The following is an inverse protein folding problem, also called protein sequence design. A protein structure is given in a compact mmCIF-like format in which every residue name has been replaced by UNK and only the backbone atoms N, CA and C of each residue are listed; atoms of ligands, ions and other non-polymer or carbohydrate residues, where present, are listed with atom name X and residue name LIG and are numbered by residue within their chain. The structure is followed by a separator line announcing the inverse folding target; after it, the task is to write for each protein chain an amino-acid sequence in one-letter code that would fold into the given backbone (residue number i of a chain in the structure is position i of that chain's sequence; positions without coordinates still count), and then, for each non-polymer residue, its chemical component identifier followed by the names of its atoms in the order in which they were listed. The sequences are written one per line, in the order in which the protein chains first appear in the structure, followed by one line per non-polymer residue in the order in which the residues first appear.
data_IF_532486322112
#
_entry.id   IF_532486322112
#
_cell.length_a   1.000
_cell.length_b   1.000
_cell.length_c   1.000
_cell.angle_alpha   90.00
_cell.angle_beta   90.00
_cell.angle_gamma   90.00
#
_symmetry.space_group_name_H-M   'P 1'
#
loop_
_entity.id
_entity.type
_entity.pdbx_description
1 polymer ?
#
# COMPACT_ATOMS: atom_id res chain seq x y z
N UNK A 1 44.40 -14.51 -40.72
CA UNK A 1 44.50 -13.55 -39.66
C UNK A 1 43.37 -12.78 -40.36
N UNK A 2 42.51 -12.08 -39.12
CA UNK A 2 41.69 -12.40 -37.50
C UNK A 2 40.67 -12.04 -37.69
N UNK A 3 39.52 -12.89 -36.94
CA UNK A 3 37.99 -12.39 -36.62
C UNK A 3 38.66 -11.27 -35.61
N UNK A 4 37.83 -10.73 -35.88
CA UNK A 4 36.94 -9.59 -35.24
C UNK A 4 35.27 -9.47 -34.87
N UNK A 5 35.30 -10.64 -32.99
CA UNK A 5 34.06 -10.83 -32.97
C UNK A 5 33.84 -8.79 -31.68
N UNK A 6 33.27 -8.13 -32.38
CA UNK A 6 32.41 -7.28 -31.42
C UNK A 6 31.56 -7.86 -30.38
N UNK A 7 31.94 -8.36 -29.30
CA UNK A 7 30.75 -8.55 -28.27
C UNK A 7 31.40 -7.45 -27.11
N UNK A 8 30.73 -6.35 -26.95
CA UNK A 8 30.71 -5.31 -25.98
C UNK A 8 29.94 -4.50 -25.65
N UNK A 9 28.88 -5.16 -25.27
CA UNK A 9 27.52 -4.15 -25.17
C UNK A 9 26.58 -4.97 -23.23
N UNK A 10 26.68 -6.14 -22.68
CA UNK A 10 25.40 -6.42 -22.14
C UNK A 10 25.86 -5.91 -20.62
N UNK A 11 27.05 -5.96 -20.37
CA UNK A 11 27.83 -5.60 -18.75
C UNK A 11 27.76 -4.14 -18.39
N UNK A 12 27.65 -3.34 -19.41
CA UNK A 12 27.61 -1.81 -18.91
C UNK A 12 25.85 -1.51 -18.50
N UNK A 13 25.40 -1.69 -19.62
CA UNK A 13 23.71 -2.00 -19.70
C UNK A 13 23.03 -2.27 -18.42
N UNK A 14 23.53 -3.53 -17.98
CA UNK A 14 23.48 -4.18 -16.05
C UNK A 14 23.52 -3.20 -15.14
N UNK A 15 25.08 -2.98 -15.37
CA UNK A 15 25.39 -1.93 -14.18
C UNK A 15 24.73 -0.46 -13.80
N UNK A 16 24.09 0.01 -15.27
CA UNK A 16 23.15 1.31 -15.21
C UNK A 16 22.05 0.80 -14.70
N UNK A 17 21.12 -0.02 -14.69
CA UNK A 17 20.21 -0.46 -14.78
C UNK A 17 20.00 -0.98 -13.37
N UNK A 18 21.27 -1.47 -12.67
CA UNK A 18 21.37 -1.88 -11.37
C UNK A 18 21.43 -0.56 -10.33
N UNK A 19 22.26 0.15 -10.68
CA UNK A 19 22.24 1.43 -9.87
C UNK A 19 21.41 2.37 -9.92
N UNK A 20 20.27 2.74 -11.11
CA UNK A 20 18.93 3.08 -11.14
C UNK A 20 17.94 2.37 -10.16
N UNK A 21 17.78 0.92 -10.16
CA UNK A 21 17.29 0.43 -9.02
C UNK A 21 17.52 0.93 -7.76
N UNK A 22 18.90 0.51 -7.32
CA UNK A 22 19.50 0.56 -5.91
C UNK A 22 19.40 2.59 -5.64
N UNK A 23 19.22 3.42 -6.34
CA UNK A 23 18.69 4.76 -5.95
C UNK A 23 17.29 4.83 -6.14
N UNK A 24 16.50 4.89 -7.06
CA UNK A 24 15.46 4.78 -6.33
C UNK A 24 14.98 4.09 -5.01
N UNK A 25 15.46 2.86 -4.94
CA UNK A 25 15.25 2.17 -3.58
C UNK A 25 15.81 2.99 -2.23
N UNK A 26 16.99 4.19 -2.34
CA UNK A 26 17.35 4.77 -1.46
C UNK A 26 16.44 5.87 -0.87
N UNK A 27 15.75 6.63 -2.00
CA UNK A 27 14.97 7.30 -2.19
C UNK A 27 13.69 6.89 -1.63
N UNK A 28 13.31 5.94 -1.96
CA UNK A 28 12.25 5.15 -1.41
C UNK A 28 12.29 4.82 0.25
N UNK A 29 13.32 4.60 0.85
CA UNK A 29 13.65 4.27 2.22
C UNK A 29 13.97 5.96 3.06
N UNK A 30 14.70 6.71 2.65
CA UNK A 30 14.34 7.91 3.14
C UNK A 30 13.35 8.98 3.29
N UNK A 31 12.54 8.75 1.95
CA UNK A 31 11.00 9.42 2.17
C UNK A 31 10.15 8.65 3.90
N UNK A 32 10.71 7.22 3.74
CA UNK A 32 9.38 6.28 4.63
C UNK A 32 10.51 6.53 6.13
N UNK A 33 11.55 6.75 6.02
CA UNK A 33 12.49 7.38 7.54
C UNK A 33 11.42 9.01 7.82
N UNK A 34 12.11 9.88 6.97
CA UNK A 34 11.47 11.54 7.15
C UNK A 34 9.82 11.60 7.11
N UNK A 35 9.23 10.55 6.50
CA UNK A 35 8.10 10.32 6.94
C UNK A 35 7.44 10.28 8.12
N UNK A 36 8.50 9.45 9.06
CA UNK A 36 8.15 9.41 10.36
C UNK A 36 9.03 9.65 11.39
N UNK A 37 9.98 10.20 10.98
CA UNK A 37 10.83 10.98 11.97
C UNK A 37 10.21 12.25 12.00
N UNK A 38 9.96 12.68 10.58
CA UNK A 38 9.58 14.60 10.74
C UNK A 38 8.85 14.61 9.46
N UNK A 39 7.56 14.47 9.99
CA UNK A 39 6.39 14.48 8.46
C UNK A 39 6.87 16.06 7.85
N UNK A 40 6.61 17.34 8.72
CA UNK A 40 6.68 18.40 8.47
C UNK A 40 7.72 18.80 7.51
N UNK A 41 9.09 17.94 7.83
CA UNK A 41 10.13 18.43 7.07
C UNK A 41 10.35 17.53 5.69
N UNK A 42 8.99 17.07 4.95
CA UNK A 42 9.24 16.17 3.65
C UNK A 42 9.36 17.04 2.79
N UNK A 43 10.32 17.27 2.26
CA UNK A 43 10.83 17.70 1.04
C UNK A 43 11.82 16.90 0.14
N UNK A 44 11.94 17.20 -0.95
CA UNK A 44 13.21 16.54 -2.20
C UNK A 44 13.98 17.00 -1.68
N UNK A 45 14.52 17.89 -0.96
CA UNK A 45 15.70 18.31 -0.59
C UNK A 45 16.67 17.38 0.89
N UNK A 46 15.00 17.64 1.66
CA UNK A 46 15.48 16.61 2.47
C UNK A 46 15.62 14.72 2.24
N UNK A 47 14.98 14.51 1.21
CA UNK A 47 15.16 13.45 0.73
C UNK A 47 16.02 12.90 -0.02
N UNK A 48 16.65 13.75 -0.89
CA UNK A 48 17.92 13.60 -1.85
C UNK A 48 18.97 13.57 -0.68
N UNK A 49 19.02 14.74 0.29
CA UNK A 49 20.30 14.65 1.41
C UNK A 49 20.26 13.16 2.42
N UNK A 50 19.29 12.87 2.55
CA UNK A 50 19.20 11.64 3.46
C UNK A 50 19.54 10.34 2.66
N UNK A 51 18.74 10.13 1.24
CA UNK A 51 19.96 9.04 0.26
C UNK A 51 20.60 9.49 0.00
N UNK A 52 21.81 10.11 0.09
CA UNK A 52 22.83 10.80 -0.12
C UNK A 52 22.87 10.55 -2.31
N UNK A 53 21.84 11.17 -2.42
CA UNK A 53 22.24 11.59 -3.94
C UNK A 53 21.57 12.83 -4.54
N UNK A 54 22.64 13.32 -5.06
CA UNK A 54 22.53 14.78 -5.48
C UNK A 54 20.80 15.31 -6.12
N UNK A 55 20.29 16.44 -5.69
CA UNK A 55 19.00 17.16 -5.92
C UNK A 55 18.71 17.09 -7.42
N UNK A 56 19.70 16.82 -7.96
CA UNK A 56 19.50 16.82 -9.56
C UNK A 56 19.31 15.75 -10.00
N UNK A 57 19.66 14.39 -9.48
CA UNK A 57 19.60 13.25 -9.79
C UNK A 57 17.97 12.56 -9.25
N UNK A 58 17.98 13.14 -7.96
CA UNK A 58 16.51 12.74 -7.28
C UNK A 58 15.20 13.45 -8.17
N UNK A 59 15.81 14.79 -8.82
CA UNK A 59 14.47 15.12 -9.19
C UNK A 59 14.55 14.42 -10.67
N UNK A 60 15.15 13.76 -11.29
CA UNK A 60 15.39 12.97 -12.87
C UNK A 60 14.26 12.08 -12.34
N UNK A 61 14.15 11.47 -11.34
CA UNK A 61 13.58 10.53 -11.06
C UNK A 61 12.29 10.44 -10.30
N UNK A 62 11.57 11.40 -9.47
CA UNK A 62 10.69 11.97 -9.35
C UNK A 62 10.41 13.58 -9.43
N UNK A 63 9.69 13.98 -9.98
CA UNK A 63 9.27 15.22 -10.35
C UNK A 63 8.87 15.90 -8.75
N UNK A 64 8.56 15.61 -8.13
CA UNK A 64 7.62 16.05 -6.73
C UNK A 64 8.10 15.69 -5.22
N UNK A 65 8.02 16.05 -4.67
CA UNK A 65 8.34 14.83 -3.30
C UNK A 65 7.02 13.99 -3.00
N UNK A 66 5.36 14.53 -3.54
CA UNK A 66 4.51 13.59 -3.48
C UNK A 66 4.34 12.54 -4.66
N UNK A 67 5.50 12.61 -5.66
CA UNK A 67 5.43 11.38 -6.37
C UNK A 67 6.39 10.30 -5.58
N UNK A 68 7.47 11.04 -5.10
CA UNK A 68 8.43 9.75 -4.17
C UNK A 68 7.31 9.41 -2.79
N UNK A 69 6.55 10.22 -2.10
CA UNK A 69 5.91 9.43 -1.14
C UNK A 69 4.89 8.86 -2.02
N UNK A 70 4.38 8.74 -3.21
CA UNK A 70 3.27 7.71 -3.66
C UNK A 70 4.01 6.43 -4.13
N UNK A 71 4.75 6.80 -4.70
CA UNK A 71 6.09 5.20 -4.96
C UNK A 71 6.09 4.44 -3.95
N UNK A 72 6.63 5.04 -2.59
CA UNK A 72 6.97 4.57 -1.33
C UNK A 72 5.40 4.33 -0.84
N UNK A 73 4.39 4.64 -0.88
CA UNK A 73 3.10 4.24 -0.46
C UNK A 73 2.90 2.81 -1.24
N UNK A 74 3.00 2.95 -2.45
CA UNK A 74 2.74 2.46 -3.57
C UNK A 74 3.17 0.84 -3.11
N UNK A 75 4.84 1.07 -2.90
CA UNK A 75 5.61 0.03 -2.47
C UNK A 75 4.98 -0.84 -0.67
N UNK A 76 4.67 0.20 0.10
CA UNK A 76 4.19 -0.44 0.68
C UNK A 76 2.70 -1.60 0.55
N UNK A 77 1.64 -1.30 -0.05
CA UNK A 77 0.34 -1.63 -0.19
C UNK A 77 0.88 -2.95 -1.41
N UNK A 78 1.80 -2.77 -1.94
CA UNK A 78 2.29 -3.81 -2.79
C UNK A 78 3.34 -4.83 -2.09
N UNK A 79 3.25 -4.80 -1.02
CA UNK A 79 3.83 -5.67 -0.07
C UNK A 79 2.57 -6.48 0.46
N UNK A 80 1.46 -5.94 1.28
CA UNK A 80 0.03 -6.30 1.60
C UNK A 80 -0.52 -6.89 0.58
N UNK A 81 -0.69 -6.82 -0.76
CA UNK A 81 -0.87 -7.29 -1.81
C UNK A 81 0.05 -8.69 -1.95
N UNK A 82 1.23 -8.97 -2.30
CA UNK A 82 2.09 -9.82 -2.64
C UNK A 82 1.98 -11.09 -1.28
N UNK A 83 1.77 -10.21 0.24
CA UNK A 83 1.26 -10.87 1.08
C UNK A 83 0.30 -11.85 0.76
N UNK A 84 -1.12 -11.15 0.73
CA UNK A 84 -2.27 -11.99 0.81
C UNK A 84 -2.63 -13.02 -0.97
N UNK A 85 -1.84 -12.46 -1.69
CA UNK A 85 -1.60 -13.29 -3.02
C UNK A 85 -0.78 -14.67 -2.47
N UNK A 86 0.51 -14.79 -1.67
CA UNK A 86 1.13 -15.81 -1.42
C UNK A 86 0.50 -16.55 0.06
N UNK A 87 -0.33 -16.41 0.62
CA UNK A 87 -1.03 -17.08 1.68
C UNK A 87 -1.60 -18.24 1.12
N UNK A 88 -1.61 -19.28 1.61
CA UNK A 88 -2.31 -20.40 1.62
C UNK A 88 -3.89 -20.46 2.23
N UNK A 89 -3.82 -19.65 3.19
CA UNK A 89 -5.14 -19.30 3.84
C UNK A 89 -6.42 -18.78 2.74
N UNK A 90 -7.85 -19.64 3.22
CA UNK A 90 -8.66 -18.72 2.77
C UNK A 90 -10.14 -18.41 3.64
N UNK A 91 -10.97 -17.79 2.99
CA UNK A 91 -12.44 -17.74 3.66
C UNK A 91 -11.97 -16.31 4.79
N UNK A 92 -12.24 -16.58 6.35
CA UNK A 92 -12.55 -16.12 7.09
C UNK A 92 -10.65 -15.82 7.34
N UNK A 93 -9.88 -16.82 7.88
CA UNK A 93 -8.57 -17.18 8.11
C UNK A 93 -7.76 -16.03 7.26
N UNK A 94 -8.02 -16.11 6.05
CA UNK A 94 -7.33 -14.92 5.22
C UNK A 94 -7.61 -13.89 5.11
N UNK A 95 -8.34 -13.43 5.36
CA UNK A 95 -9.20 -11.84 5.60
C UNK A 95 -8.31 -11.87 7.20
N UNK A 96 -8.80 -12.12 7.89
CA UNK A 96 -8.08 -11.82 9.24
C UNK A 96 -6.54 -12.17 9.30
N UNK A 97 -5.44 -12.70 8.18
CA UNK A 97 -4.37 -12.61 8.27
C UNK A 97 -3.90 -11.14 7.61
N UNK A 98 -4.97 -10.58 6.35
CA UNK A 98 -4.43 -9.64 5.67
C UNK A 98 -4.74 -8.34 6.66
N UNK A 99 -5.85 -8.45 7.73
CA UNK A 99 -5.94 -7.61 8.38
C UNK A 99 -5.13 -7.02 9.09
N UNK A 100 -4.70 -7.76 9.58
CA UNK A 100 -2.99 -8.44 10.62
C UNK A 100 -1.97 -7.40 10.37
N UNK A 101 -1.28 -8.04 8.90
CA UNK A 101 -0.43 -8.04 7.79
C UNK A 101 -0.43 -6.08 7.58
N UNK A 102 -2.24 -6.12 7.61
CA UNK A 102 -2.54 -4.54 7.41
C UNK A 102 -2.24 -3.45 8.47
N UNK A 103 -2.38 -3.93 9.65
CA UNK A 103 -1.83 -3.43 10.66
C UNK A 103 -0.35 -2.98 11.18
N UNK A 104 0.68 -4.12 11.00
CA UNK A 104 1.71 -3.93 11.41
C UNK A 104 2.07 -3.11 10.03
N UNK A 105 1.71 -3.07 8.50
CA UNK A 105 2.45 -1.49 7.88
C UNK A 105 1.61 -0.63 8.49
N UNK A 106 0.74 -0.50 8.76
CA UNK A 106 0.26 0.99 9.84
C UNK A 106 0.74 1.42 10.95
N UNK A 107 1.87 0.39 11.66
CA UNK A 107 2.74 0.63 12.43
C UNK A 107 3.72 0.93 12.28
N UNK A 108 4.26 0.36 11.00
CA UNK A 108 5.78 0.75 10.74
C UNK A 108 5.46 2.09 9.72
N UNK A 109 4.42 2.23 8.94
CA UNK A 109 4.45 2.76 7.98
C UNK A 109 3.25 4.19 7.91
N UNK A 110 2.66 4.12 9.13
CA UNK A 110 1.37 5.02 9.90
C UNK A 110 1.12 6.39 8.54
N UNK A 111 2.15 7.30 9.09
CA UNK A 111 2.65 8.58 8.80
C UNK A 111 2.79 8.48 6.80
N UNK A 112 3.10 8.00 6.51
CA UNK A 112 3.32 7.90 5.19
C UNK A 112 2.09 7.68 4.42
N UNK A 113 1.10 6.74 5.17
CA UNK A 113 -0.26 6.29 4.32
C UNK A 113 -1.15 7.43 5.08
N UNK A 114 -0.85 7.69 6.22
CA UNK A 114 -1.89 9.19 6.03
C UNK A 114 -1.95 10.59 5.43
N UNK A 115 -0.54 10.64 4.70
CA UNK A 115 -0.07 11.96 4.57
C UNK A 115 -0.58 12.11 2.90
N UNK A 116 -0.50 10.46 2.05
CA UNK A 116 -1.43 10.37 0.98
C UNK A 116 -2.56 10.55 0.64
N UNK A 117 -3.27 11.94 0.95
CA UNK A 117 -4.94 11.94 0.78
C UNK A 117 -5.07 12.49 -0.50
N UNK A 118 -6.16 11.50 -0.91
CA UNK A 118 -6.52 12.32 -2.03
C UNK A 118 -8.28 13.18 -2.18
N UNK A 119 -8.11 14.37 -2.71
CA UNK A 119 -9.42 14.82 -2.49
C UNK A 119 -10.76 13.58 -3.57
N UNK A 120 -10.91 12.93 -4.14
CA UNK A 120 -11.18 11.93 -5.21
C UNK A 120 -11.98 10.37 -3.89
N UNK A 121 -12.88 10.44 -4.22
CA UNK A 121 -12.94 8.97 -3.19
C UNK A 121 -12.71 7.98 -3.64
N UNK A 122 -12.72 6.73 -3.17
CA UNK A 122 -12.08 5.23 -3.77
C UNK A 122 -12.80 4.82 -4.80
N UNK A 123 -13.86 4.62 -5.57
CA UNK A 123 -14.39 3.92 -6.48
C UNK A 123 -13.71 4.99 -7.64
N UNK A 124 -14.19 6.44 -7.65
CA UNK A 124 -13.22 7.34 -8.61
C UNK A 124 -11.64 7.07 -8.65
N UNK A 125 -11.32 6.66 -7.95
CA UNK A 125 -9.71 6.61 -7.87
C UNK A 125 -9.81 5.27 -8.08
N UNK A 126 -10.32 4.12 -8.15
CA UNK A 126 -10.43 2.67 -8.52
C UNK A 126 -10.74 2.50 -10.48
N UNK A 127 -11.93 3.46 -10.50
CA UNK A 127 -12.13 3.07 -11.69
C UNK A 127 -11.23 4.15 -12.92
N UNK A 128 -10.20 5.12 -12.44
CA UNK A 128 -9.55 5.90 -13.04
C UNK A 128 -8.56 5.05 -13.19
N UNK A 129 -8.17 3.98 -12.57
CA UNK A 129 -6.35 3.31 -12.60
C UNK A 129 -5.78 3.52 -11.44
N UNK A 130 -5.95 4.71 -10.95
CA UNK A 130 -4.93 5.06 -9.68
C UNK A 130 -4.01 3.55 -8.92
N UNK A 131 -2.81 3.46 -9.49
CA UNK A 131 -2.56 2.38 -9.40
C UNK A 131 -2.01 1.97 -7.44
N UNK A 132 -1.94 3.06 -6.68
CA UNK A 132 -2.09 2.97 -4.92
C UNK A 132 -3.52 2.07 -4.77
N UNK A 133 -4.90 2.92 -5.52
CA UNK A 133 -6.11 2.09 -5.51
C UNK A 133 -6.36 0.84 -6.06
N UNK A 134 -5.29 0.34 -6.74
CA UNK A 134 -5.37 -0.67 -7.85
C UNK A 134 -4.73 -1.95 -6.84
N UNK A 135 -3.62 -1.43 -6.49
CA UNK A 135 -2.63 -2.52 -5.93
C UNK A 135 -3.66 -2.61 -4.47
N UNK A 136 -4.29 -2.02 -4.14
CA UNK A 136 -5.05 -1.93 -2.63
C UNK A 136 -6.25 -2.69 -2.97
N UNK A 137 -7.27 -2.69 -4.30
CA UNK A 137 -7.54 -3.46 -4.54
C UNK A 137 -7.55 -4.86 -4.50
N UNK A 138 -6.32 -5.57 -5.27
CA UNK A 138 -5.43 -6.22 -5.51
C UNK A 138 -5.36 -7.33 -4.08
N UNK A 139 -4.63 -6.26 -3.06
CA UNK A 139 -4.69 -6.94 -1.85
C UNK A 139 -5.93 -7.29 -0.89
N UNK A 140 -7.01 -6.92 -1.20
CA UNK A 140 -8.20 -7.08 -0.24
C UNK A 140 -9.01 -8.11 -1.21
N UNK A 141 -8.90 -8.39 -2.42
CA UNK A 141 -10.31 -8.44 -3.00
C UNK A 141 -10.55 -10.32 -3.28
N UNK A 142 -9.48 -11.08 -2.86
CA UNK A 142 -9.37 -12.53 -2.28
C UNK A 142 -9.99 -12.79 -1.12
N UNK A 143 -9.50 -11.96 -0.14
CA UNK A 143 -9.63 -11.59 1.40
C UNK A 143 -11.30 -11.71 1.34
N UNK A 144 -11.69 -10.44 0.90
CA UNK A 144 -12.54 -10.10 0.83
C UNK A 144 -14.22 -11.55 -0.56
N UNK A 145 -13.91 -11.77 -1.21
CA UNK A 145 -14.53 -12.67 -1.75
C UNK A 145 -14.56 -13.74 -0.40
N UNK A 146 -13.90 -14.88 -0.41
CA UNK A 146 -13.44 -15.37 0.73
C UNK A 146 -14.70 -15.27 2.03
N UNK A 147 -14.57 -13.85 2.80
CA UNK A 147 -15.57 -13.14 3.61
C UNK A 147 -16.82 -13.12 3.48
N UNK A 148 -16.94 -13.42 1.85
CA UNK A 148 -18.68 -12.64 1.12
C UNK A 148 -18.76 -14.13 1.38
N UNK A 149 -18.40 -15.17 0.75
CA UNK A 149 -18.56 -16.99 0.89
C UNK A 149 -19.22 -17.44 2.31
N UNK A 150 -18.07 -16.92 2.86
CA UNK A 150 -18.37 -17.54 4.22
C UNK A 150 -19.49 -16.51 5.17
N UNK A 151 -20.40 -15.79 4.77
CA UNK A 151 -21.30 -15.22 5.11
C UNK A 151 -22.60 -15.26 4.06
N UNK A 152 -22.06 -15.90 3.20
CA UNK A 152 -23.53 -15.92 2.18
C UNK A 152 -24.07 -15.16 1.35
N UNK A 153 -23.14 -14.01 1.06
CA UNK A 153 -23.10 -13.15 0.72
C UNK A 153 -23.05 -13.11 -1.12
N UNK A 154 -23.25 -12.58 -2.19
CA UNK A 154 -23.16 -13.03 -4.04
C UNK A 154 -21.85 -11.93 -3.79
N UNK A 155 -21.00 -12.85 -4.83
CA UNK A 155 -19.82 -11.96 -5.72
C UNK A 155 -19.84 -10.66 -6.15
N UNK A 156 -21.43 -10.65 -7.22
CA UNK A 156 -21.73 -9.19 -7.08
C UNK A 156 -21.69 -8.43 -6.33
N UNK A 157 -21.73 -8.27 -5.17
CA UNK A 157 -21.46 -6.95 -4.00
C UNK A 157 -19.94 -6.57 -3.71
N UNK A 158 -18.78 -7.26 -4.51
CA UNK A 158 -17.22 -7.17 -4.24
C UNK A 158 -16.88 -5.78 -4.31
N UNK A 159 -17.53 -4.72 -5.03
CA UNK A 159 -17.24 -3.37 -5.53
C UNK A 159 -17.57 -2.69 -4.34
N UNK A 160 -18.68 -3.41 -3.91
CA UNK A 160 -19.23 -2.04 -2.44
C UNK A 160 -18.11 -2.63 -1.24
N UNK A 161 -18.39 -4.03 -1.60
CA UNK A 161 -17.69 -4.84 -0.09
C UNK A 161 -15.74 -4.04 0.11
N UNK A 162 -15.44 -4.04 -0.82
CA UNK A 162 -14.11 -3.42 -1.06
C UNK A 162 -14.10 -1.55 -0.68
N UNK A 163 -15.30 -1.26 -1.23
CA UNK A 163 -15.57 0.06 -0.68
C UNK A 163 -15.53 0.34 0.34
N UNK A 164 -16.33 -0.52 1.14
CA UNK A 164 -17.08 -0.76 2.87
C UNK A 164 -15.44 -0.72 3.02
N UNK A 165 -14.37 -1.70 3.27
CA UNK A 165 -13.83 -2.36 3.54
C UNK A 165 -12.46 -1.06 3.37
N UNK A 166 -12.68 -0.12 2.47
CA UNK A 166 -11.57 0.93 2.42
C UNK A 166 -12.08 2.08 3.35
N UNK A 167 -13.17 2.22 3.70
CA UNK A 167 -13.95 3.12 4.80
C UNK A 167 -13.57 2.55 6.29
N UNK A 168 -13.17 0.84 6.15
CA UNK A 168 -13.59 0.91 7.93
C UNK A 168 -12.02 0.73 8.27
N UNK A 169 -11.27 0.10 6.98
CA UNK A 169 -9.78 0.04 7.40
C UNK A 169 -9.09 1.24 7.15
N UNK A 170 -9.36 2.25 6.76
CA UNK A 170 -8.67 3.67 6.45
C UNK A 170 -7.66 3.93 7.74
N UNK A 171 -6.37 3.99 6.95
CA UNK A 171 -5.23 4.11 7.78
C UNK A 171 -5.34 5.07 9.07
N UNK A 172 -5.93 6.41 8.84
CA UNK A 172 -6.37 7.23 9.99
C UNK A 172 -6.90 6.95 11.12
N UNK A 173 -7.85 5.94 10.87
CA UNK A 173 -9.02 5.53 11.58
C UNK A 173 -8.70 4.46 12.37
N UNK A 174 -7.61 3.42 11.70
CA UNK A 174 -7.36 2.04 12.42
C UNK A 174 -6.40 3.18 13.58
N UNK A 175 -5.59 4.02 12.90
CA UNK A 175 -4.38 4.20 14.13
C UNK A 175 -5.24 5.09 14.91
N UNK A 176 -5.95 6.34 14.92
CA UNK A 176 -6.81 7.08 16.15
C UNK A 176 -7.10 6.17 16.62
N UNK A 177 -8.27 5.07 16.42
CA UNK A 177 -8.68 3.99 17.44
C UNK A 177 -7.69 2.94 18.24
N UNK A 178 -6.39 2.97 17.51
CA UNK A 178 -5.72 1.99 18.16
C UNK A 178 -5.13 2.97 19.28
N UNK A 179 -4.59 4.55 19.14
CA UNK A 179 -3.85 5.18 19.89
C UNK A 179 -5.13 5.95 20.93
N UNK A 180 -5.90 6.45 20.47
CA UNK A 180 -7.06 7.05 21.78
C UNK A 180 -7.89 6.33 22.56
N UNK A 181 -7.61 5.08 22.72
CA UNK A 181 -8.58 3.78 23.22
C UNK A 181 -7.78 2.84 24.03
N UNK A 182 -8.01 2.11 24.67
CA UNK A 182 -7.62 1.44 25.52
C UNK A 182 -7.83 -0.18 25.27
N UNK A 183 -7.98 -0.15 24.07
CA UNK A 183 -8.53 -1.47 23.54
C UNK A 183 -7.21 -2.57 22.99
N UNK A 184 -7.03 -3.47 23.09
CA UNK A 184 -5.80 -4.26 22.25
C UNK A 184 -6.25 -4.45 20.85
N UNK A 185 -5.28 -4.63 20.05
CA UNK A 185 -5.12 -4.82 18.78
C UNK A 185 -6.00 -5.78 18.25
N UNK A 186 -6.31 -6.52 19.12
CA UNK A 186 -6.97 -8.10 18.67
C UNK A 186 -8.21 -7.64 19.04
N UNK A 187 -8.85 -6.95 19.63
CA UNK A 187 -10.08 -6.18 20.42
C UNK A 187 -10.41 -5.38 18.88
N UNK A 188 -9.69 -4.52 18.57
CA UNK A 188 -9.84 -3.69 17.24
C UNK A 188 -10.10 -4.18 16.18
N UNK A 189 -8.96 -5.68 16.18
CA UNK A 189 -9.03 -6.21 14.84
C UNK A 189 -10.90 -6.82 14.95
N UNK A 190 -10.93 -7.72 15.82
CA UNK A 190 -11.99 -8.26 16.07
C UNK A 190 -13.60 -7.67 16.13
N UNK A 191 -13.62 -6.15 16.65
CA UNK A 191 -14.25 -5.33 16.76
C UNK A 191 -15.17 -4.87 14.99
N UNK A 192 -13.84 -4.41 14.03
CA UNK A 192 -14.37 -3.79 12.82
C UNK A 192 -14.21 -5.02 11.96
N UNK A 193 -13.73 -6.04 11.96
CA UNK A 193 -14.17 -7.09 11.28
C UNK A 193 -15.68 -7.78 11.62
N UNK A 194 -16.19 -7.74 12.77
CA UNK A 194 -17.52 -7.54 12.79
C UNK A 194 -18.30 -6.85 12.49
N UNK A 195 -18.05 -5.38 12.80
CA UNK A 195 -18.88 -4.53 12.01
C UNK A 195 -18.80 -4.50 10.33
N UNK A 196 -17.56 -4.53 9.93
CA UNK A 196 -17.77 -5.29 8.58
C UNK A 196 -19.00 -5.71 8.21
N UNK A 197 -18.85 -7.40 8.70
CA UNK A 197 -19.77 -7.93 7.85
C UNK A 197 -20.84 -7.62 8.41
N UNK A 198 -21.51 -6.84 9.56
CA UNK A 198 -22.58 -6.76 9.77
C UNK A 198 -23.25 -5.56 8.67
N UNK A 199 -21.97 -4.56 8.19
CA UNK A 199 -22.21 -3.89 7.34
C UNK A 199 -22.37 -4.47 5.57
N UNK A 200 -21.82 -5.50 5.58
CA UNK A 200 -22.21 -5.83 4.23
C UNK A 200 -23.45 -6.85 4.32
N UNK A 201 -24.22 -7.03 5.71
CA UNK A 201 -25.41 -8.15 5.20
C UNK A 201 -26.14 -6.66 5.63
N UNK A 202 -26.03 -5.56 6.16
CA UNK A 202 -27.10 -4.59 5.88
C UNK A 202 -27.05 -4.12 4.40
N UNK A 203 -26.22 -3.73 3.57
CA UNK A 203 -26.12 -3.50 2.34
C UNK A 203 -26.82 -4.67 1.63
N UNK A 204 -26.41 -5.43 1.41
CA UNK A 204 -27.21 -6.62 0.80
C UNK A 204 -28.49 -6.89 0.91
N UNK A 205 -29.07 -6.41 2.03
CA UNK A 205 -30.61 -6.36 2.19
C UNK A 205 -31.45 -4.98 1.96
N UNK A 206 -30.28 -4.10 1.85
CA UNK A 206 -31.01 -2.50 1.29
C UNK A 206 -31.28 -2.41 -0.22
N UNK A 207 -30.52 -3.31 -1.03
CA UNK A 207 -30.72 -3.04 -2.53
C UNK A 207 -31.43 -3.96 -2.74
#
# INVERSE_FOLDING_TARGET
MPVTDQQGAPRAEGKLRSDTRRNRRRLLEAVGELAREAPDQLTMQAVASRAEIGPATAYRYYSTVDDVLAAYVLSVVEELRDFSAASTAEGQPLFDSVVDKWVDLLTEHGPALVQLRSRRGYLERLHNGNEIIVAMRDAWCRPVRGLLDDIGLPDEIIEYALFLNNMMYDPREIQDLLQQTDLSRREVITRLTEAYRSALRGWARAG
#
